data_IF_759466614699
#
_entry.id   IF_759466614699
#
_cell.length_a   1.000
_cell.length_b   1.000
_cell.length_c   1.000
_cell.angle_alpha   90.00
_cell.angle_beta   90.00
_cell.angle_gamma   90.00
#
_symmetry.space_group_name_H-M   'P 1'
#
loop_
_entity.id
_entity.type
_entity.pdbx_description
1 polymer ?
#
# COMPACT_ATOMS: atom_id res chain seq x y z
N UNK A 1 8.49 -26.15 8.29
CA UNK A 1 8.30 -26.70 7.67
C UNK A 1 8.41 -26.58 7.65
N UNK A 2 8.25 -26.11 8.02
CA UNK A 2 7.76 -25.91 7.89
C UNK A 2 8.04 -25.93 7.93
N UNK A 3 7.51 -25.65 7.61
CA UNK A 3 7.13 -25.93 7.75
C UNK A 3 7.31 -25.66 7.09
N UNK A 4 6.86 -25.69 7.59
CA UNK A 4 6.61 -25.89 7.47
C UNK A 4 6.56 -25.19 7.07
N UNK A 5 6.63 -24.80 7.30
CA UNK A 5 5.97 -24.98 6.71
C UNK A 5 6.11 -24.94 6.74
N UNK A 6 5.41 -24.57 6.95
CA UNK A 6 5.48 -24.73 6.62
C UNK A 6 5.41 -25.40 7.16
N UNK A 7 4.86 -25.29 6.67
CA UNK A 7 4.50 -26.11 6.36
C UNK A 7 4.08 -25.84 6.54
N UNK A 8 4.10 -25.59 7.32
CA UNK A 8 4.06 -25.62 7.16
C UNK A 8 3.36 -25.14 7.14
N UNK A 9 3.42 -25.13 6.75
CA UNK A 9 2.50 -25.14 6.82
C UNK A 9 2.27 -24.91 7.08
N UNK A 10 2.25 -25.64 7.42
CA UNK A 10 2.17 -25.77 7.37
C UNK A 10 1.76 -25.67 7.62
N UNK A 11 1.98 -25.58 7.91
CA UNK A 11 1.19 -25.94 8.17
C UNK A 11 1.33 -25.30 8.66
N UNK A 12 1.36 -25.67 8.86
CA UNK A 12 1.45 -25.75 8.67
C UNK A 12 0.93 -25.57 9.09
N UNK A 13 0.63 -26.07 9.19
CA UNK A 13 0.28 -26.21 9.26
C UNK A 13 0.55 -26.02 9.48
N UNK A 14 -0.16 -26.08 9.74
CA UNK A 14 -0.33 -26.24 9.85
C UNK A 14 -0.69 -25.80 9.25
N UNK A 15 -0.51 -25.92 9.48
CA UNK A 15 -1.33 -25.21 9.83
C UNK A 15 -1.56 -23.81 10.25
N UNK A 16 -1.78 -24.05 11.12
CA UNK A 16 -1.57 -22.89 12.14
C UNK A 16 -0.74 -22.23 12.47
N UNK A 17 0.50 -22.05 11.71
CA UNK A 17 1.57 -21.18 11.70
C UNK A 17 1.36 -20.31 10.27
N UNK A 18 0.48 -21.01 9.88
CA UNK A 18 -0.16 -20.50 8.42
C UNK A 18 -0.75 -19.32 8.71
N UNK A 19 -1.79 -18.90 9.64
CA UNK A 19 -2.44 -17.83 10.35
C UNK A 19 -1.66 -16.54 10.69
N UNK A 20 -0.52 -17.10 11.47
CA UNK A 20 0.75 -15.60 11.53
C UNK A 20 1.19 -15.67 10.19
N UNK A 21 1.57 -16.18 9.20
CA UNK A 21 2.41 -15.87 8.23
C UNK A 21 1.19 -14.58 6.89
N UNK A 22 -0.26 -15.32 6.98
CA UNK A 22 -0.81 -14.66 6.35
C UNK A 22 -0.89 -13.21 6.93
N UNK A 23 -0.64 -13.37 7.91
CA UNK A 23 -0.84 -11.52 9.10
C UNK A 23 0.36 -10.84 8.26
N UNK A 24 1.46 -11.30 8.45
CA UNK A 24 2.87 -10.91 7.67
C UNK A 24 2.70 -10.67 6.60
N UNK A 25 2.08 -11.33 5.41
CA UNK A 25 1.75 -11.16 4.22
C UNK A 25 0.64 -11.06 3.58
N UNK A 26 0.16 -9.76 4.45
CA UNK A 26 -1.63 -9.50 4.37
C UNK A 26 -1.22 -8.29 2.96
N UNK A 27 -2.15 -8.67 2.43
CA UNK A 27 -1.79 -7.44 0.97
C UNK A 27 -3.38 -7.15 0.97
N UNK A 28 -3.67 -5.99 -0.21
CA UNK A 28 -5.28 -5.45 -0.29
C UNK A 28 -5.54 -5.98 -1.54
N UNK A 29 -7.12 -5.62 -1.52
CA UNK A 29 -7.04 -6.59 -3.36
C UNK A 29 -7.07 -5.47 -4.38
N UNK A 30 -7.12 -6.13 -5.37
CA UNK A 30 -6.69 -4.77 -6.51
C UNK A 30 -7.31 -3.62 -6.71
N UNK A 31 -9.24 -4.34 -6.41
CA UNK A 31 -10.12 -3.29 -6.63
C UNK A 31 -10.03 -2.03 -5.39
N UNK A 32 -9.37 -2.89 -4.05
CA UNK A 32 -8.94 -1.26 -2.99
C UNK A 32 -7.62 -0.57 -3.25
N UNK A 33 -7.15 -1.03 -3.98
CA UNK A 33 -6.07 -0.35 -4.78
C UNK A 33 -6.41 0.68 -5.63
N UNK A 34 -7.29 0.51 -6.42
CA UNK A 34 -8.06 0.98 -7.20
C UNK A 34 -8.52 2.26 -7.18
N UNK A 35 -9.77 2.12 -5.97
CA UNK A 35 -10.27 2.55 -5.32
C UNK A 35 -9.94 4.02 -4.72
N UNK A 36 -8.70 3.17 -4.06
CA UNK A 36 -7.77 4.36 -3.28
C UNK A 36 -7.02 5.25 -3.84
N UNK A 37 -6.95 4.98 -5.30
CA UNK A 37 -6.37 5.76 -6.40
C UNK A 37 -7.41 6.75 -6.96
N UNK A 38 -8.45 6.01 -7.37
CA UNK A 38 -9.53 6.95 -7.50
C UNK A 38 -10.26 8.09 -6.73
N UNK A 39 -9.96 7.66 -5.47
CA UNK A 39 -10.14 8.96 -4.81
C UNK A 39 -9.44 9.94 -4.57
N UNK A 40 -8.04 9.54 -4.45
CA UNK A 40 -6.81 10.67 -4.78
C UNK A 40 -6.91 11.47 -6.03
N UNK A 41 -7.48 10.70 -7.28
CA UNK A 41 -7.80 11.55 -8.28
C UNK A 41 -8.72 12.55 -8.36
N UNK A 42 -9.93 12.00 -7.30
CA UNK A 42 -11.20 13.13 -7.36
C UNK A 42 -10.63 14.31 -6.25
N UNK A 43 -9.49 14.12 -5.42
CA UNK A 43 -9.36 15.20 -4.40
C UNK A 43 -9.70 15.00 -3.28
N UNK A 44 -10.73 13.67 -2.46
CA UNK A 44 -11.04 13.20 -1.42
C UNK A 44 -10.03 13.00 -0.46
N UNK A 45 -9.44 14.11 -0.01
CA UNK A 45 -8.67 13.48 1.02
C UNK A 45 -9.15 12.47 2.64
N UNK A 46 -10.11 13.27 2.61
CA UNK A 46 -10.74 12.59 3.84
C UNK A 46 -11.19 11.05 3.98
N UNK A 47 -11.78 10.71 2.50
CA UNK A 47 -12.28 9.39 2.16
C UNK A 47 -11.06 8.42 1.82
N UNK A 48 -9.96 9.37 1.26
CA UNK A 48 -8.55 8.63 0.92
C UNK A 48 -7.89 8.44 1.59
N UNK A 49 -7.68 9.17 3.29
CA UNK A 49 -7.68 8.60 4.41
C UNK A 49 -7.80 7.80 4.97
N UNK A 50 -9.16 7.80 5.44
CA UNK A 50 -9.93 6.78 5.90
C UNK A 50 -9.80 5.41 5.10
N UNK A 51 -9.60 5.19 4.17
CA UNK A 51 -9.20 3.45 3.60
C UNK A 51 -8.34 3.45 3.79
N UNK A 52 -7.16 4.84 3.69
CA UNK A 52 -6.04 4.14 3.75
C UNK A 52 -5.66 3.58 4.88
N UNK A 53 -6.32 4.03 5.93
CA UNK A 53 -6.12 3.45 7.25
C UNK A 53 -6.90 2.53 7.78
N UNK A 54 -7.90 2.25 7.10
CA UNK A 54 -8.94 0.58 7.25
C UNK A 54 -8.03 -0.32 6.45
N UNK A 55 -7.39 0.05 5.26
CA UNK A 55 -5.75 -0.73 4.69
C UNK A 55 -5.13 -1.34 5.99
N UNK A 56 -4.42 -0.43 6.52
CA UNK A 56 -3.38 -0.17 7.45
C UNK A 56 -3.78 -0.84 8.69
N UNK A 57 -4.98 -0.75 9.47
CA UNK A 57 -5.17 -0.78 10.36
C UNK A 57 -6.01 -2.30 10.89
N UNK A 58 -7.24 -1.97 10.14
CA UNK A 58 -7.96 -2.84 9.93
C UNK A 58 -7.99 -4.19 9.51
N UNK A 59 -7.16 -3.92 8.53
CA UNK A 59 -6.69 -5.11 7.50
C UNK A 59 -4.89 -5.91 8.02
N UNK A 60 -4.41 -4.70 8.46
CA UNK A 60 -3.32 -5.31 9.08
C UNK A 60 -1.94 -4.96 7.33
N UNK A 61 -2.17 -4.36 6.72
CA UNK A 61 -1.22 -4.50 5.66
C UNK A 61 -0.21 -2.85 6.26
N UNK A 62 1.09 -3.48 5.99
CA UNK A 62 1.88 -2.97 6.61
C UNK A 62 2.34 -1.94 5.77
N UNK A 63 2.84 -0.71 5.84
CA UNK A 63 2.86 0.36 4.86
C UNK A 63 3.64 0.18 3.72
N UNK A 64 4.96 -0.78 3.68
CA UNK A 64 5.77 -0.59 2.93
C UNK A 64 4.96 -1.75 2.00
N UNK A 65 4.34 -2.56 2.25
CA UNK A 65 3.62 -3.48 1.00
C UNK A 65 2.21 -2.71 0.24
N UNK A 66 1.76 -1.65 1.42
CA UNK A 66 0.83 -0.63 0.83
C UNK A 66 1.70 0.18 -0.27
N UNK A 67 3.11 0.59 -0.04
CA UNK A 67 3.57 1.49 -1.32
C UNK A 67 3.82 0.71 -2.51
N UNK A 68 4.44 -0.83 -2.36
CA UNK A 68 4.77 -1.66 -3.50
C UNK A 68 3.10 -2.36 -4.40
N UNK A 69 2.46 -1.97 -4.02
CA UNK A 69 1.21 -1.88 -4.48
C UNK A 69 0.72 -1.25 -5.46
N UNK A 70 0.55 0.16 -4.63
CA UNK A 70 0.62 1.58 -5.05
C UNK A 70 1.71 1.54 -6.47
N UNK A 71 2.60 1.46 -6.04
CA UNK A 71 4.15 1.53 -7.24
C UNK A 71 3.44 0.71 -8.47
N UNK A 72 3.11 -0.81 -7.91
CA UNK A 72 2.61 -1.55 -9.15
C UNK A 72 1.28 -1.16 -9.83
N UNK A 73 0.60 -0.60 -8.98
CA UNK A 73 -0.81 -0.28 -9.74
C UNK A 73 -0.38 1.05 -10.75
N UNK A 74 0.63 2.48 -10.14
CA UNK A 74 0.72 3.25 -10.80
C UNK A 74 1.75 2.61 -12.30
N UNK A 75 2.88 2.11 -11.83
CA UNK A 75 3.71 2.18 -13.20
C UNK A 75 2.99 1.28 -14.26
N UNK A 76 2.36 -0.08 -14.33
CA UNK A 76 1.18 -0.62 -14.91
C UNK A 76 0.49 0.04 -15.60
N UNK A 77 -0.22 1.29 -14.81
CA UNK A 77 -1.57 1.76 -15.45
C UNK A 77 -1.05 1.94 -16.83
N UNK A 78 -1.79 2.04 -18.44
CA UNK A 78 -1.59 2.81 -19.31
C UNK A 78 -2.46 3.86 -19.76
N UNK A 79 -3.60 4.76 -18.70
CA UNK A 79 -4.17 5.55 -18.28
C UNK A 79 -3.64 6.44 -17.81
N UNK A 80 -2.65 6.92 -17.47
CA UNK A 80 -2.21 7.58 -16.47
C UNK A 80 -1.54 8.37 -17.50
N UNK A 81 -1.61 10.10 -17.18
CA UNK A 81 -0.90 11.10 -18.42
C UNK A 81 0.74 10.54 -17.52
N UNK A 82 1.91 10.62 -18.32
CA UNK A 82 3.26 11.03 -18.52
C UNK A 82 3.82 11.54 -16.99
N UNK A 83 3.22 12.76 -16.95
CA UNK A 83 3.74 13.24 -16.19
C UNK A 83 3.23 13.25 -14.37
N UNK A 84 1.60 13.07 -14.82
CA UNK A 84 1.36 12.54 -13.23
C UNK A 84 1.95 10.99 -12.93
N UNK A 85 2.00 10.22 -13.95
CA UNK A 85 2.46 8.67 -13.54
C UNK A 85 3.80 9.28 -12.65
N UNK A 86 4.97 9.68 -13.29
CA UNK A 86 6.10 10.08 -13.02
C UNK A 86 5.92 10.83 -11.53
N UNK A 87 5.56 11.58 -11.42
CA UNK A 87 5.52 12.16 -10.13
C UNK A 87 5.28 11.66 -8.91
N UNK A 88 4.08 10.28 -9.79
CA UNK A 88 3.19 9.88 -8.59
C UNK A 88 4.56 8.65 -8.14
N UNK A 89 5.36 8.13 -9.17
CA UNK A 89 6.20 7.39 -8.47
C UNK A 89 7.01 7.90 -7.89
N UNK A 90 7.86 9.15 -7.94
CA UNK A 90 8.56 9.99 -7.09
C UNK A 90 8.03 10.20 -5.66
N UNK A 91 6.87 10.58 -5.75
CA UNK A 91 6.14 10.39 -4.36
C UNK A 91 6.06 9.59 -3.30
N UNK A 92 6.06 8.02 -4.14
CA UNK A 92 6.25 7.00 -3.64
C UNK A 92 7.37 6.61 -3.29
N UNK A 93 8.47 6.54 -3.91
CA UNK A 93 10.03 6.83 -3.44
C UNK A 93 10.35 7.41 -2.76
N UNK A 94 10.04 8.40 -2.68
CA UNK A 94 10.48 9.03 -1.43
C UNK A 94 9.77 9.02 -0.43
N UNK A 95 8.72 8.89 0.03
CA UNK A 95 7.89 8.03 1.00
C UNK A 95 8.23 6.86 1.18
N UNK A 96 8.92 5.53 0.54
CA UNK A 96 9.62 4.46 0.79
C UNK A 96 11.39 4.89 1.91
N UNK A 97 11.70 5.72 0.83
CA UNK A 97 13.30 6.40 1.46
C UNK A 97 12.61 6.44 3.23
N UNK A 98 11.59 7.40 3.29
CA UNK A 98 11.68 7.83 4.91
C UNK A 98 11.34 6.89 5.75
N UNK A 99 10.41 6.17 5.05
CA UNK A 99 10.23 5.03 6.00
C UNK A 99 11.12 4.20 6.33
N UNK A 100 12.27 3.81 5.63
CA UNK A 100 13.21 2.96 5.51
C UNK A 100 14.26 3.84 6.65
N UNK A 101 14.09 5.10 6.70
CA UNK A 101 14.92 5.74 7.90
C UNK A 101 14.22 5.99 8.85
N UNK A 102 13.45 5.53 8.95
CA UNK A 102 12.65 5.75 10.36
C UNK A 102 11.42 6.43 10.44
N UNK A 103 11.23 7.22 9.59
CA UNK A 103 9.97 7.95 9.80
C UNK A 103 8.77 7.30 10.22
N UNK A 104 7.97 8.36 11.45
CA UNK A 104 6.83 8.07 11.46
C UNK A 104 5.50 7.25 10.32
N UNK A 105 5.26 6.05 9.93
CA UNK A 105 4.59 5.86 9.24
C UNK A 105 3.36 5.91 8.79
N UNK A 106 2.50 6.52 9.79
CA UNK A 106 1.19 7.22 9.74
C UNK A 106 1.28 8.55 9.37
N UNK A 107 2.15 9.15 9.56
CA UNK A 107 2.61 10.74 9.04
C UNK A 107 2.85 10.32 7.75
N UNK A 108 3.89 9.95 7.22
CA UNK A 108 4.66 9.62 5.92
C UNK A 108 3.25 8.92 5.11
N UNK A 109 2.70 8.08 5.55
CA UNK A 109 1.32 7.57 4.82
C UNK A 109 0.52 8.35 3.75
N UNK A 110 -0.24 9.29 5.16
CA UNK A 110 -1.05 10.47 5.21
C UNK A 110 0.04 11.40 3.97
N UNK A 111 0.89 11.69 4.31
CA UNK A 111 1.32 12.68 3.75
C UNK A 111 1.87 12.34 1.70
N UNK A 112 1.73 11.28 1.52
CA UNK A 112 1.52 10.25 0.45
C UNK A 112 0.57 10.52 -0.09
N UNK A 113 -0.60 10.56 0.61
CA UNK A 113 -1.86 10.32 0.09
C UNK A 113 -2.35 12.34 -0.42
N UNK A 114 -1.91 13.18 0.63
CA UNK A 114 -1.86 14.33 0.14
C UNK A 114 -1.09 14.83 -1.36
N UNK A 115 0.39 14.61 -1.05
CA UNK A 115 1.09 14.37 -2.49
C UNK A 115 0.49 14.14 -3.65
N UNK A 116 -0.56 12.36 -3.45
CA UNK A 116 -0.85 12.18 -4.74
C UNK A 116 -2.12 12.99 -4.94
N UNK A 117 -3.04 13.59 -4.04
CA UNK A 117 -3.86 14.62 -4.64
C UNK A 117 -3.32 16.27 -5.09
N UNK A 118 -2.19 16.36 -4.58
CA UNK A 118 -2.20 17.77 -5.54
C UNK A 118 -0.57 17.28 -6.95
N UNK A 119 -0.82 16.24 -7.12
CA UNK A 119 -0.05 15.95 -8.43
C UNK A 119 -1.65 15.85 -9.36
N UNK A 120 -2.73 15.06 -9.07
CA UNK A 120 -3.47 15.07 -9.87
C UNK A 120 -4.54 16.03 -10.00
N UNK A 121 -3.89 17.26 -8.96
CA UNK A 121 -4.45 18.63 -9.35
C UNK A 121 -4.02 19.32 -10.23
N UNK A 122 -2.73 19.25 -10.29
CA UNK A 122 -1.37 20.07 -11.40
C UNK A 122 -1.72 19.56 -12.55
#
# INVERSE_FOLDING_TARGET
>A
KAINALQGAAIVADSVTAANVYAVTSTAKPEEIEMLSALCKEGDFETSERMLHMLMYDKGIAPNELLNQLYRAVSTADDIDRRVKTDLIDAIGETDFRLSEGANADIQMDALIAKFIKIWMD
#
